data_IF_476429436765
#
_entry.id   IF_476429436765
#
_cell.length_a   1.000
_cell.length_b   1.000
_cell.length_c   1.000
_cell.angle_alpha   90.00
_cell.angle_beta   90.00
_cell.angle_gamma   90.00
#
_symmetry.space_group_name_H-M   'P 1'
#
loop_
_entity.id
_entity.type
_entity.pdbx_description
1 polymer ?
#
# COMPACT_ATOMS: atom_id res chain seq x y z
N UNK A 1 21.85 -75.06 -17.78
CA UNK A 1 20.91 -74.90 -18.73
C UNK A 1 20.22 -73.77 -18.06
N UNK A 2 19.76 -72.61 -18.10
CA UNK A 2 18.77 -71.48 -17.91
C UNK A 2 18.35 -71.88 -16.61
N UNK A 3 18.68 -70.42 -15.63
CA UNK A 3 17.86 -69.76 -14.52
C UNK A 3 16.79 -69.37 -14.88
N UNK A 4 15.56 -69.48 -13.77
CA UNK A 4 15.40 -68.03 -13.35
C UNK A 4 15.50 -68.31 -11.69
N UNK A 5 16.02 -66.96 -10.65
CA UNK A 5 15.27 -66.69 -9.69
C UNK A 5 14.55 -65.94 -9.73
N UNK A 6 13.97 -66.03 -8.65
CA UNK A 6 12.64 -65.72 -7.96
C UNK A 6 13.24 -64.39 -7.35
N UNK A 7 12.89 -62.90 -7.20
CA UNK A 7 12.94 -61.85 -6.55
C UNK A 7 11.14 -61.93 -5.98
N UNK A 8 11.44 -61.69 -4.21
CA UNK A 8 10.50 -60.95 -3.76
C UNK A 8 10.52 -59.94 -2.91
N UNK A 9 10.41 -59.02 -3.23
CA UNK A 9 10.67 -57.82 -2.50
C UNK A 9 9.72 -57.12 -1.26
N UNK A 10 9.72 -56.57 -0.43
CA UNK A 10 9.10 -56.13 1.00
C UNK A 10 8.15 -55.13 0.32
N UNK A 11 7.05 -55.05 1.33
CA UNK A 11 5.91 -54.47 1.42
C UNK A 11 7.23 -52.96 1.63
N UNK A 12 6.34 -52.06 0.84
CA UNK A 12 6.92 -50.21 1.18
C UNK A 12 5.68 -50.23 2.24
N UNK A 13 5.88 -49.64 3.10
CA UNK A 13 5.06 -49.04 4.53
C UNK A 13 5.61 -47.82 3.97
N UNK A 14 4.67 -46.85 3.59
CA UNK A 14 4.15 -45.15 3.49
C UNK A 14 4.04 -44.72 4.58
N UNK A 15 5.29 -43.98 5.12
CA UNK A 15 5.15 -43.25 5.98
C UNK A 15 4.37 -42.08 5.39
N UNK A 16 3.11 -41.27 5.61
CA UNK A 16 2.76 -39.96 5.01
C UNK A 16 3.25 -39.17 6.18
N UNK A 17 3.77 -37.96 5.89
CA UNK A 17 4.22 -37.20 6.57
C UNK A 17 3.09 -35.75 6.28
N UNK A 18 2.55 -35.99 8.07
CA UNK A 18 1.59 -34.81 8.09
C UNK A 18 2.33 -33.41 7.81
N UNK A 19 2.69 -32.81 6.53
CA UNK A 19 2.96 -31.39 6.59
C UNK A 19 2.01 -30.47 6.78
N UNK A 20 1.48 -30.19 7.60
CA UNK A 20 0.46 -28.91 8.23
C UNK A 20 1.14 -27.89 7.47
N UNK A 21 0.39 -27.71 6.55
CA UNK A 21 1.02 -26.03 5.92
C UNK A 21 0.06 -25.54 6.04
N UNK A 22 -0.03 -24.22 6.72
CA UNK A 22 -0.65 -23.45 7.44
C UNK A 22 -1.32 -22.47 6.35
N UNK A 23 -1.60 -22.72 4.86
CA UNK A 23 -2.34 -21.85 4.17
C UNK A 23 -3.32 -20.63 4.68
N UNK A 24 -2.34 -19.39 5.18
CA UNK A 24 -3.13 -18.17 5.10
C UNK A 24 -4.03 -18.13 4.02
N UNK A 25 -5.05 -18.50 4.26
CA UNK A 25 -6.43 -17.92 3.52
C UNK A 25 -6.60 -16.52 2.37
N UNK A 26 -5.66 -16.89 1.19
CA UNK A 26 -5.42 -16.04 0.25
C UNK A 26 -7.09 -15.78 0.13
N UNK A 27 -7.53 -14.73 0.55
CA UNK A 27 -9.13 -13.99 0.36
C UNK A 27 -8.90 -13.49 -1.11
N UNK A 28 -9.38 -14.51 -1.74
CA UNK A 28 -9.60 -13.86 -3.78
C UNK A 28 -10.59 -13.10 -3.60
N UNK A 29 -10.31 -11.53 -4.05
CA UNK A 29 -10.64 -10.60 -3.75
C UNK A 29 -12.00 -10.37 -5.11
N UNK A 30 -12.36 -11.55 -5.23
CA UNK A 30 -13.62 -11.81 -5.73
C UNK A 30 -14.91 -11.45 -5.85
N UNK A 31 -15.31 -10.87 -4.67
CA UNK A 31 -16.60 -9.99 -4.69
C UNK A 31 -16.71 -8.65 -4.21
N UNK A 32 -16.02 -7.41 -5.24
CA UNK A 32 -15.61 -6.45 -5.37
C UNK A 32 -16.91 -6.12 -5.58
N UNK A 33 -17.58 -5.35 -5.07
CA UNK A 33 -19.37 -4.71 -5.96
C UNK A 33 -18.70 -4.13 -7.39
N UNK A 34 -19.86 -4.42 -8.18
CA UNK A 34 -20.05 -4.17 -9.54
C UNK A 34 -19.81 -2.55 -10.10
N UNK A 35 -18.67 -2.13 -9.74
CA UNK A 35 -18.08 -1.86 -11.36
C UNK A 35 -18.26 -0.13 -11.37
N UNK A 36 -18.41 0.85 -10.71
CA UNK A 36 -17.83 2.31 -11.21
C UNK A 36 -16.57 2.97 -10.93
N UNK A 37 -15.84 2.45 -12.24
CA UNK A 37 -14.70 3.45 -12.27
C UNK A 37 -14.51 4.79 -12.15
N UNK A 38 -13.79 5.51 -10.97
CA UNK A 38 -13.92 6.78 -10.52
C UNK A 38 -12.51 7.38 -11.44
N UNK A 39 -12.21 8.17 -12.39
CA UNK A 39 -11.77 8.68 -13.02
C UNK A 39 -11.02 10.11 -12.49
N UNK A 40 -9.79 10.06 -12.41
CA UNK A 40 -8.78 11.56 -12.04
C UNK A 40 -8.09 12.64 -12.70
N UNK A 41 -8.25 13.15 -13.52
CA UNK A 41 -7.39 14.24 -14.44
C UNK A 41 -7.56 14.23 -15.78
N UNK A 42 -8.73 14.04 -16.05
CA UNK A 42 -9.10 13.96 -17.98
C UNK A 42 -10.48 15.05 -17.54
N UNK A 43 -10.43 16.04 -16.73
CA UNK A 43 -11.63 16.81 -17.03
C UNK A 43 -13.27 16.36 -16.07
N UNK A 44 -12.79 15.14 -15.18
CA UNK A 44 -13.96 15.08 -13.83
C UNK A 44 -13.77 16.11 -13.11
N UNK A 45 -13.60 17.09 -13.50
CA UNK A 45 -13.16 18.13 -12.45
C UNK A 45 -11.79 18.43 -12.33
N UNK A 46 -11.08 19.61 -11.42
CA UNK A 46 -9.82 20.54 -10.99
C UNK A 46 -9.23 20.04 -10.03
N UNK A 47 -10.43 19.08 -9.10
CA UNK A 47 -9.97 18.80 -7.66
C UNK A 47 -9.78 16.90 -7.80
N UNK A 48 -8.24 16.65 -7.46
CA UNK A 48 -7.68 15.77 -7.44
C UNK A 48 -7.64 14.48 -6.35
N UNK A 49 -8.77 14.89 -5.58
CA UNK A 49 -8.81 14.37 -4.56
C UNK A 49 -9.67 13.61 -4.13
N UNK A 50 -10.19 12.60 -3.45
CA UNK A 50 -11.12 11.37 -3.10
C UNK A 50 -11.56 11.04 -2.07
N UNK A 51 -12.52 11.68 -0.87
CA UNK A 51 -12.50 11.25 0.10
C UNK A 51 -13.79 10.13 0.06
N UNK A 52 -13.94 9.06 1.40
CA UNK A 52 -14.95 8.45 1.34
C UNK A 52 -15.57 8.28 2.93
N UNK A 53 -16.91 8.35 2.58
CA UNK A 53 -17.76 7.95 3.82
C UNK A 53 -17.46 6.67 4.86
N UNK A 54 -16.31 6.70 5.96
CA UNK A 54 -16.62 5.59 6.68
C UNK A 54 -17.63 5.99 8.21
N UNK A 55 -17.98 5.02 8.45
CA UNK A 55 -19.02 5.23 9.68
C UNK A 55 -17.84 5.64 10.65
N UNK A 56 -18.80 6.26 11.67
CA UNK A 56 -18.06 7.22 12.32
C UNK A 56 -17.34 5.85 13.44
N UNK A 57 -15.83 6.48 14.00
CA UNK A 57 -15.72 6.11 15.10
C UNK A 57 -15.10 4.62 14.68
N UNK A 58 -15.31 4.06 13.49
CA UNK A 58 -14.39 3.33 12.53
C UNK A 58 -13.25 2.94 12.65
N UNK A 59 -13.03 1.47 13.70
CA UNK A 59 -11.34 1.03 13.66
C UNK A 59 -10.72 0.61 12.55
N UNK A 60 -10.87 0.89 11.54
CA UNK A 60 -10.41 0.17 10.54
C UNK A 60 -8.65 -0.06 10.21
N UNK A 61 -8.97 -1.58 9.87
CA UNK A 61 -7.36 -1.79 9.81
C UNK A 61 -7.00 -2.14 9.00
N UNK A 62 -7.77 -2.17 7.45
CA UNK A 62 -7.68 -2.91 6.33
C UNK A 62 -8.31 -2.05 5.22
N UNK A 63 -7.75 -1.75 4.04
CA UNK A 63 -8.10 -1.11 2.87
C UNK A 63 -7.69 -1.82 1.88
N UNK A 64 -8.78 -1.74 1.46
CA UNK A 64 -8.27 -2.24 -0.49
C UNK A 64 -8.89 -1.28 -1.79
N UNK A 65 -8.14 -0.90 -2.71
CA UNK A 65 -8.27 -0.50 -4.13
C UNK A 65 -8.42 -1.14 -5.08
N UNK A 66 -8.68 -0.62 -6.64
CA UNK A 66 -8.01 -1.45 -7.63
C UNK A 66 -7.77 0.31 -8.85
N UNK A 67 -6.46 0.25 -8.69
CA UNK A 67 -5.89 1.05 -10.00
C UNK A 67 -5.81 0.81 -11.03
N UNK A 68 -5.99 1.87 -11.82
CA UNK A 68 -5.70 1.81 -13.55
C UNK A 68 -5.28 2.91 -13.67
N UNK A 69 -3.74 3.64 -14.37
CA UNK A 69 -3.11 4.31 -14.91
C UNK A 69 -3.32 4.17 -16.21
N UNK A 70 -3.49 5.05 -17.12
CA UNK A 70 -3.73 5.44 -18.59
C UNK A 70 -2.90 6.27 -19.33
N UNK A 71 -2.56 7.21 -18.24
CA UNK A 71 -1.63 8.42 -18.45
C UNK A 71 -0.58 9.31 -17.73
N UNK A 72 0.51 9.17 -17.41
CA UNK A 72 1.31 10.21 -16.79
C UNK A 72 2.16 11.70 -17.46
N UNK A 73 1.97 12.34 -16.86
CA UNK A 73 2.79 13.70 -17.62
C UNK A 73 4.33 13.58 -17.71
N UNK A 74 4.50 14.00 -18.81
CA UNK A 74 5.37 13.68 -19.22
C UNK A 74 6.80 14.74 -18.56
N UNK A 75 6.23 15.09 -17.43
CA UNK A 75 6.82 16.14 -17.01
C UNK A 75 6.75 15.68 -15.07
N UNK A 76 7.22 16.64 -14.29
CA UNK A 76 7.10 16.46 -13.27
C UNK A 76 6.92 14.88 -12.42
N UNK A 77 6.14 15.79 -10.93
CA UNK A 77 6.26 14.09 -10.83
C UNK A 77 4.82 13.95 -10.74
N UNK A 78 4.51 12.46 -11.11
CA UNK A 78 2.94 11.67 -10.60
C UNK A 78 2.57 10.94 -9.74
N UNK A 79 2.15 10.86 -9.15
CA UNK A 79 2.30 10.11 -8.11
C UNK A 79 0.15 9.65 -7.54
N UNK A 80 0.06 8.38 -8.00
CA UNK A 80 -1.08 7.79 -7.86
C UNK A 80 -1.45 6.82 -6.39
N UNK A 81 -1.91 8.01 -5.65
CA UNK A 81 -1.59 7.58 -4.25
C UNK A 81 -3.07 7.46 -3.67
N UNK A 82 -3.14 5.73 -2.66
CA UNK A 82 -3.86 5.75 -1.64
C UNK A 82 -3.33 6.58 -0.37
N UNK A 83 -4.32 7.03 0.33
CA UNK A 83 -3.60 7.98 1.85
C UNK A 83 -4.55 7.58 3.17
N UNK A 84 -3.18 7.54 3.62
CA UNK A 84 -4.50 6.80 5.41
C UNK A 84 -3.93 8.03 6.74
N UNK A 85 -4.79 7.77 6.99
CA UNK A 85 -4.88 8.53 8.57
C UNK A 85 -5.22 8.03 9.57
N UNK A 86 -4.17 8.49 10.65
CA UNK A 86 -4.21 8.00 11.65
C UNK A 86 -4.89 8.66 13.48
N UNK A 87 -5.42 8.33 14.29
CA UNK A 87 -5.99 8.99 15.05
C UNK A 87 -4.78 9.35 16.20
N UNK A 88 -3.77 9.18 15.95
CA UNK A 88 -2.03 10.24 16.26
C UNK A 88 -2.17 11.37 15.47
N UNK A 89 -2.71 11.69 14.39
CA UNK A 89 -2.56 13.07 13.73
C UNK A 89 -1.33 12.54 12.39
N UNK A 90 -0.68 11.41 12.79
CA UNK A 90 -0.38 11.16 11.45
C UNK A 90 -0.93 10.41 10.13
N UNK A 91 -0.21 10.85 8.97
CA UNK A 91 -0.74 9.95 7.34
C UNK A 91 0.66 9.36 6.82
N UNK A 92 -0.11 8.33 6.41
CA UNK A 92 0.93 7.79 4.97
C UNK A 92 0.39 7.87 3.92
N UNK A 93 0.93 7.59 2.43
CA UNK A 93 0.58 7.44 1.51
C UNK A 93 1.23 6.30 0.79
N UNK A 94 0.85 5.59 0.10
CA UNK A 94 1.59 4.65 -1.12
C UNK A 94 0.55 4.91 -2.22
N UNK A 95 2.00 3.85 -3.28
CA UNK A 95 1.01 3.76 -4.63
C UNK A 95 1.87 3.97 -5.37
N UNK A 96 1.85 3.59 -6.92
CA UNK A 96 3.05 3.82 -8.42
C UNK A 96 3.17 5.69 -8.31
N UNK A 97 4.37 5.84 -8.66
CA UNK A 97 4.96 6.80 -9.03
C UNK A 97 5.60 7.01 -9.83
N UNK A 98 5.47 8.43 -10.80
CA UNK A 98 6.66 8.59 -12.01
C UNK A 98 7.08 9.74 -11.82
N UNK A 99 8.11 9.92 -12.21
CA UNK A 99 9.11 11.08 -12.56
C UNK A 99 10.09 11.48 -13.42
N UNK A 100 10.07 12.24 -14.06
CA UNK A 100 11.18 12.55 -14.64
C UNK A 100 12.29 12.99 -14.27
N UNK A 101 13.55 12.50 -14.72
CA UNK A 101 14.61 12.88 -14.36
C UNK A 101 15.60 12.32 -15.63
N UNK A 102 16.22 13.99 -15.91
CA UNK A 102 16.89 14.69 -17.37
C UNK A 102 16.04 13.76 -18.13
N UNK A 103 16.02 13.24 -19.12
CA UNK A 103 15.17 13.05 -20.62
C UNK A 103 14.33 11.74 -20.22
N UNK A 104 14.14 10.94 -19.29
CA UNK A 104 14.01 9.63 -18.98
C UNK A 104 12.48 9.54 -17.82
N UNK A 105 11.45 8.71 -18.25
CA UNK A 105 10.54 9.09 -17.08
C UNK A 105 11.07 7.58 -16.61
N UNK A 106 10.76 7.90 -14.73
CA UNK A 106 11.17 7.02 -13.91
C UNK A 106 10.49 6.34 -13.12
N UNK A 107 10.06 5.01 -12.83
CA UNK A 107 9.09 4.47 -12.46
C UNK A 107 8.99 4.27 -10.78
N UNK A 108 8.35 4.39 -9.85
CA UNK A 108 8.76 3.88 -8.89
C UNK A 108 7.62 3.50 -8.20
N UNK A 109 7.57 2.97 -6.97
CA UNK A 109 6.45 2.78 -6.13
C UNK A 109 6.89 3.18 -4.41
N UNK A 110 6.07 3.73 -3.96
CA UNK A 110 6.07 4.89 -2.92
C UNK A 110 5.10 3.96 -1.80
N UNK A 111 5.58 3.34 -0.22
CA UNK A 111 4.87 3.65 0.72
C UNK A 111 5.54 4.36 1.84
N UNK A 112 5.41 5.44 2.43
CA UNK A 112 5.75 6.66 3.54
C UNK A 112 4.88 7.50 3.50
N UNK A 113 5.11 7.64 4.84
CA UNK A 113 4.30 9.53 5.15
C UNK A 113 5.67 9.72 6.63
N UNK A 114 5.62 11.30 6.34
CA UNK A 114 6.48 11.79 7.66
C UNK A 114 6.10 12.81 8.07
N UNK A 115 4.93 13.13 8.49
CA UNK A 115 4.10 14.29 8.49
C UNK A 115 3.34 13.70 9.37
N UNK A 116 2.74 14.16 10.61
CA UNK A 116 2.16 14.54 11.48
C UNK A 116 1.08 15.69 11.41
N UNK A 117 1.19 15.96 10.11
CA UNK A 117 0.30 17.66 9.45
C UNK A 117 0.20 17.18 7.67
N UNK A 118 -0.97 16.74 7.68
CA UNK A 118 -1.62 17.85 6.18
C UNK A 118 -1.44 17.99 4.78
N UNK A 119 -0.36 16.92 4.46
CA UNK A 119 -0.23 16.72 2.81
C UNK A 119 0.04 18.04 1.95
N UNK A 120 0.02 19.15 2.34
CA UNK A 120 0.54 20.58 1.89
C UNK A 120 2.07 20.50 1.53
N UNK A 121 2.17 21.36 0.75
CA UNK A 121 3.47 22.08 0.45
C UNK A 121 4.25 22.32 1.82
N UNK A 122 3.61 22.92 2.97
CA UNK A 122 4.06 23.91 3.73
C UNK A 122 4.21 22.50 5.07
N UNK A 123 3.76 21.39 4.86
CA UNK A 123 3.38 20.11 5.61
C UNK A 123 5.08 19.65 4.86
N UNK A 124 5.54 20.07 4.56
CA UNK A 124 6.85 19.19 4.44
C UNK A 124 7.89 19.93 4.80
N UNK A 125 7.89 21.36 4.93
CA UNK A 125 8.77 22.43 5.70
C UNK A 125 9.12 22.24 6.55
N UNK A 126 7.91 21.69 7.60
CA UNK A 126 7.82 21.97 9.21
C UNK A 126 7.85 20.07 9.91
N UNK A 127 8.45 19.43 9.08
CA UNK A 127 8.78 18.18 9.59
C UNK A 127 9.19 18.07 10.63
N UNK A 128 8.79 17.90 11.96
CA UNK A 128 9.82 17.64 13.27
C UNK A 128 10.02 15.77 13.16
N UNK A 129 11.03 15.69 12.73
CA UNK A 129 11.86 14.63 12.85
C UNK A 129 11.56 13.19 14.12
N UNK A 130 11.73 14.02 15.12
CA UNK A 130 11.78 13.40 16.23
C UNK A 130 10.63 12.89 17.05
N UNK A 131 9.91 13.58 16.47
CA UNK A 131 8.02 13.37 16.84
C UNK A 131 7.11 12.68 15.91
N UNK A 132 7.89 12.68 14.51
CA UNK A 132 7.35 12.16 13.55
C UNK A 132 7.97 10.28 13.57
N UNK A 133 9.26 10.23 13.76
CA UNK A 133 9.50 9.11 13.99
C UNK A 133 9.26 8.38 15.18
N UNK A 134 8.69 9.08 16.39
CA UNK A 134 8.20 8.71 17.73
C UNK A 134 6.89 7.90 17.32
N UNK A 135 5.99 8.80 16.03
CA UNK A 135 4.70 8.23 16.16
C UNK A 135 4.53 7.35 14.71
N UNK A 136 5.55 7.81 13.84
CA UNK A 136 5.28 6.88 12.21
C UNK A 136 6.77 6.75 12.16
N UNK A 137 7.41 5.50 11.70
CA UNK A 137 8.68 4.97 11.20
C UNK A 137 8.52 4.33 10.02
N UNK A 138 9.02 4.68 8.77
CA UNK A 138 9.41 4.04 7.81
C UNK A 138 10.36 2.79 8.21
N UNK A 139 10.12 1.32 7.83
CA UNK A 139 11.03 0.36 8.29
C UNK A 139 12.75 1.05 7.79
N UNK A 140 13.41 0.39 9.69
CA UNK A 140 14.69 0.32 9.33
C UNK A 140 15.42 0.48 8.40
N UNK A 141 16.52 1.23 7.88
CA UNK A 141 17.42 1.08 6.98
C UNK A 141 16.02 1.22 5.45
N UNK A 142 15.01 0.77 4.86
CA UNK A 142 14.40 1.37 3.59
C UNK A 142 13.80 2.64 3.25
N UNK A 143 14.14 2.85 1.77
CA UNK A 143 13.47 3.61 1.23
C UNK A 143 11.99 3.76 0.95
N UNK A 144 11.30 4.73 1.48
CA UNK A 144 10.08 4.55 0.89
C UNK A 144 9.71 4.85 0.09
N UNK A 145 10.31 5.11 -1.03
CA UNK A 145 10.42 5.28 -2.42
C UNK A 145 11.38 4.42 -3.59
N UNK A 146 11.06 3.52 -4.02
CA UNK A 146 12.25 2.40 -4.54
C UNK A 146 11.71 2.52 -6.07
N UNK A 147 12.56 1.86 -6.86
CA UNK A 147 12.38 1.66 -8.29
C UNK A 147 11.42 0.60 -8.38
N UNK A 148 10.71 0.74 -8.89
CA UNK A 148 9.56 -0.53 -9.33
C UNK A 148 9.08 0.23 -10.48
N UNK A 149 9.14 -0.64 -12.05
CA UNK A 149 8.69 -0.28 -13.06
C UNK A 149 7.33 -1.01 -13.32
N UNK A 150 6.07 -0.05 -12.67
CA UNK A 150 4.99 -0.36 -13.10
C UNK A 150 4.33 -0.23 -14.64
N UNK A 151 3.12 -0.10 -14.89
CA UNK A 151 2.87 -0.33 -16.68
C UNK A 151 1.44 0.18 -16.37
N UNK A 152 1.48 1.15 -17.59
CA UNK A 152 -0.12 2.04 -17.90
C UNK A 152 -0.79 0.79 -18.18
N UNK A 153 -2.18 1.05 -17.83
CA UNK A 153 -3.22 0.39 -18.91
C UNK A 153 -3.20 -1.21 -18.14
N UNK A 154 -2.32 -1.24 -17.16
CA UNK A 154 -2.24 -2.54 -16.23
C UNK A 154 -3.44 -1.71 -15.08
N UNK A 155 -3.86 -2.88 -14.28
CA UNK A 155 -4.75 -3.14 -13.40
C UNK A 155 -4.01 -3.47 -12.07
N UNK A 156 -3.52 -2.72 -11.00
CA UNK A 156 -3.29 -2.83 -9.93
C UNK A 156 -4.35 -3.28 -8.79
N UNK A 157 -4.36 -4.26 -7.87
CA UNK A 157 -5.05 -3.92 -6.43
C UNK A 157 -3.83 -3.51 -5.49
N UNK A 158 -4.51 -2.12 -4.56
CA UNK A 158 -3.29 -1.92 -3.71
C UNK A 158 -4.58 -1.96 -2.35
N UNK A 159 -3.18 -2.70 -1.46
CA UNK A 159 -3.90 -2.66 -0.20
C UNK A 159 -3.20 -2.43 1.10
N UNK A 160 -3.44 -1.63 2.03
CA UNK A 160 -3.48 -1.09 3.00
C UNK A 160 -3.85 -1.86 4.39
N UNK A 161 -2.61 -2.88 4.90
CA UNK A 161 -3.28 -4.11 6.01
C UNK A 161 -2.59 -3.72 7.38
N UNK A 162 -3.20 -3.56 8.36
CA UNK A 162 -2.48 -3.87 9.98
C UNK A 162 -1.59 -5.24 10.27
N UNK A 163 -0.94 -5.11 10.23
CA UNK A 163 0.20 -6.36 10.65
C UNK A 163 0.12 -6.65 11.93
N UNK A 164 1.42 -7.17 12.46
CA UNK A 164 1.59 -7.60 14.06
C UNK A 164 1.80 -6.26 15.20
N UNK A 165 1.90 -6.23 16.22
CA UNK A 165 2.09 -5.20 17.04
C UNK A 165 3.42 -5.79 17.26
N UNK A 166 4.35 -4.73 17.61
CA UNK A 166 5.64 -4.90 18.19
C UNK A 166 6.06 -3.86 18.60
N UNK A 167 7.40 -4.39 19.50
CA UNK A 167 8.33 -3.37 20.40
C UNK A 167 9.72 -3.18 19.50
N UNK A 168 9.65 -1.38 19.16
CA UNK A 168 10.93 -1.11 18.53
C UNK A 168 11.91 -0.76 20.09
N UNK A 169 12.95 -1.09 20.19
CA UNK A 169 13.81 -0.85 20.99
C UNK A 169 14.28 0.90 21.13
N UNK A 170 14.74 0.90 22.34
CA UNK A 170 15.86 2.11 22.57
C UNK A 170 16.70 2.51 21.41
N UNK A 171 16.71 3.70 20.87
CA UNK A 171 17.78 3.45 19.89
C UNK A 171 18.06 5.22 19.20
N UNK A 172 18.79 5.06 18.26
CA UNK A 172 19.10 6.41 17.69
C UNK A 172 18.40 5.96 15.95
N UNK A 173 17.72 6.68 15.88
CA UNK A 173 16.53 6.62 14.60
C UNK A 173 17.17 7.73 13.37
N UNK A 174 16.49 7.08 12.45
CA UNK A 174 16.63 8.29 10.55
C UNK A 174 17.75 7.95 10.31
N UNK A 175 17.92 8.90 8.81
CA UNK A 175 19.46 8.21 7.62
C UNK A 175 20.62 8.59 8.39
N UNK A 176 20.41 9.39 9.30
CA UNK A 176 21.72 10.25 10.04
C UNK A 176 21.92 9.48 11.26
N UNK A 177 20.97 8.53 11.64
CA UNK A 177 20.96 8.48 13.20
C UNK A 177 20.93 9.25 14.17
N UNK A 178 20.60 10.27 14.02
CA UNK A 178 20.91 11.57 15.26
C UNK A 178 19.71 12.11 16.12
N UNK A 179 18.65 10.88 15.89
CA UNK A 179 17.32 11.25 16.76
C UNK A 179 17.29 9.81 17.71
N UNK A 180 17.48 10.38 19.06
CA UNK A 180 17.05 9.24 19.77
C UNK A 180 15.92 9.00 20.72
N UNK A 181 15.32 8.20 20.43
CA UNK A 181 14.08 7.74 20.88
C UNK A 181 14.25 6.45 22.18
N UNK A 182 12.95 6.73 23.08
CA UNK A 182 13.00 5.49 23.88
C UNK A 182 12.53 4.05 22.87
N UNK A 183 11.88 3.28 24.19
CA UNK A 183 11.20 2.33 23.52
C UNK A 183 10.05 2.65 23.22
N UNK A 184 9.04 1.84 22.12
CA UNK A 184 8.18 2.32 21.71
C UNK A 184 7.26 0.92 21.41
N UNK A 185 5.68 1.13 21.42
CA UNK A 185 5.47 0.21 20.94
C UNK A 185 4.53 0.39 19.79
N UNK A 186 4.77 -0.26 18.54
CA UNK A 186 4.05 -0.08 17.12
C UNK A 186 3.44 -1.25 16.58
N UNK A 187 2.50 -1.03 16.26
CA UNK A 187 1.99 -1.50 14.93
C UNK A 187 2.82 -1.35 13.62
N UNK A 188 2.81 -2.93 12.86
CA UNK A 188 3.33 -2.70 11.17
C UNK A 188 1.43 -2.25 10.38
N UNK A 189 2.16 -1.54 9.66
CA UNK A 189 1.25 -1.11 8.41
C UNK A 189 1.95 -1.48 6.94
N UNK A 190 1.25 -2.32 6.61
CA UNK A 190 1.78 -3.10 5.39
C UNK A 190 1.27 -2.49 4.11
N UNK A 191 2.08 -2.38 3.38
CA UNK A 191 1.03 -1.84 2.18
C UNK A 191 1.68 -2.79 1.13
N UNK A 192 1.09 -3.12 -0.12
CA UNK A 192 1.33 -3.85 -1.32
C UNK A 192 0.61 -3.28 -2.47
N UNK A 193 1.14 -3.36 -3.53
CA UNK A 193 0.67 -3.76 -4.93
C UNK A 193 0.80 -4.40 -5.75
N UNK A 194 0.21 -5.34 -6.33
CA UNK A 194 0.02 -6.16 -6.86
C UNK A 194 -0.71 -6.22 -8.33
N UNK A 195 -0.64 -6.95 -9.17
CA UNK A 195 -1.26 -6.80 -10.63
C UNK A 195 -2.84 -7.47 -10.80
N UNK A 196 -3.41 -7.16 -11.34
CA UNK A 196 -5.31 -7.63 -10.91
C UNK A 196 -5.46 -9.13 -11.29
N UNK A 197 -4.36 -9.13 -12.66
CA UNK A 197 -4.41 -10.04 -13.40
C UNK A 197 -2.89 -10.72 -13.41
N UNK A 198 -2.54 -11.60 -13.06
CA UNK A 198 -1.12 -11.81 -12.87
C UNK A 198 -0.85 -12.23 -14.64
N UNK A 199 -1.19 -12.90 -15.27
CA UNK A 199 -0.93 -13.33 -16.66
C UNK A 199 -0.93 -12.11 -17.51
N UNK A 200 -1.31 -10.83 -16.80
CA UNK A 200 -0.95 -9.51 -17.98
C UNK A 200 0.33 -9.15 -17.43
N UNK A 201 1.22 -10.07 -16.59
CA UNK A 201 2.81 -8.97 -16.51
C UNK A 201 2.69 -8.27 -15.09
N UNK A 202 3.52 -7.37 -14.86
CA UNK A 202 3.11 -6.76 -14.03
C UNK A 202 4.25 -7.41 -12.84
N UNK A 203 5.01 -6.05 -12.14
CA UNK A 203 5.61 -6.88 -10.66
C UNK A 203 4.70 -6.38 -9.29
N UNK A 204 4.97 -7.45 -8.53
CA UNK A 204 4.47 -7.23 -7.01
C UNK A 204 5.17 -6.07 -6.38
N UNK A 205 4.85 -5.72 -5.28
CA UNK A 205 5.69 -4.49 -4.65
C UNK A 205 4.80 -4.70 -2.94
N UNK A 206 6.07 -4.67 -2.20
CA UNK A 206 5.05 -4.83 -0.61
C UNK A 206 6.55 -3.68 -0.01
N UNK A 207 6.18 -3.36 1.02
CA UNK A 207 6.84 -2.76 2.32
C UNK A 207 5.73 -2.35 3.63
N UNK A 208 6.65 -2.12 4.34
CA UNK A 208 5.79 -1.60 5.82
C UNK A 208 6.74 -0.48 6.47
N UNK A 209 5.55 0.27 7.35
CA UNK A 209 5.52 1.07 7.87
C UNK A 209 5.25 0.46 9.13
N UNK A 210 6.10 1.55 10.33
CA UNK A 210 5.40 0.89 11.50
C UNK A 210 4.75 2.06 11.82
N UNK A 211 3.64 2.25 12.68
CA UNK A 211 2.90 3.30 13.39
C UNK A 211 2.27 3.28 14.79
N UNK A 212 2.17 3.96 15.55
CA UNK A 212 1.86 3.73 16.78
C UNK A 212 0.77 3.29 17.67
N UNK A 213 -0.02 3.75 16.05
CA UNK A 213 -1.78 3.61 16.32
C UNK A 213 -2.48 2.43 15.60
N UNK A 214 -3.41 1.77 16.85
CA UNK A 214 -3.76 0.46 16.04
C UNK A 214 -4.89 0.59 14.79
N UNK A 215 -5.57 1.52 14.51
CA UNK A 215 -6.10 1.95 13.15
C UNK A 215 -5.82 3.01 12.66
N UNK A 216 -7.04 3.16 11.38
CA UNK A 216 -6.95 4.28 10.39
C UNK A 216 -7.89 4.56 11.00
N UNK A 217 -8.48 6.04 11.13
CA UNK A 217 -9.70 6.67 11.19
C UNK A 217 -10.40 7.58 9.73
N UNK A 218 -9.56 7.62 8.53
CA UNK A 218 -9.99 7.78 7.47
C UNK A 218 -8.95 7.27 6.07
N UNK A 219 -9.06 7.43 4.80
CA UNK A 219 -8.57 7.05 3.72
C UNK A 219 -9.41 8.03 2.56
N UNK A 220 -8.00 7.98 1.59
CA UNK A 220 -8.24 9.28 0.44
C UNK A 220 -7.92 8.63 -0.84
N UNK A 221 -8.21 8.56 -1.89
CA UNK A 221 -7.67 8.07 -2.97
C UNK A 221 -7.09 9.94 -3.81
N UNK A 222 -6.00 10.11 -4.54
CA UNK A 222 -5.95 11.31 -5.43
C UNK A 222 -4.47 10.79 -6.16
N UNK A 223 -4.57 11.96 -7.35
CA UNK A 223 -3.34 11.69 -8.31
C UNK A 223 -2.41 13.47 -7.76
N UNK A 224 -1.35 13.04 -7.26
CA UNK A 224 -0.32 14.54 -7.46
C UNK A 224 -0.08 14.62 -8.57
N UNK A 225 0.23 16.07 -9.09
CA UNK A 225 0.92 16.64 -10.07
C UNK A 225 1.94 17.22 -8.96
N UNK A 226 3.15 17.50 -9.57
CA UNK A 226 4.11 18.16 -8.72
C UNK A 226 5.35 18.68 -9.95
N UNK A 227 6.36 19.52 -9.12
CA UNK A 227 7.91 19.74 -10.21
C UNK A 227 7.07 20.08 -11.47
N UNK A 228 6.55 20.40 -12.13
CA UNK A 228 5.71 21.13 -13.40
C UNK A 228 5.21 19.98 -14.17
N UNK A 229 4.43 19.15 -13.84
CA UNK A 229 3.29 18.40 -13.85
C UNK A 229 2.29 19.24 -13.60
N UNK A 230 0.99 19.19 -14.70
CA UNK A 230 -0.22 19.98 -14.56
C UNK A 230 -1.35 18.22 -14.24
N UNK A 231 -2.30 18.81 -13.37
CA UNK A 231 -3.42 17.59 -13.50
C UNK A 231 -4.11 17.25 -14.18
N UNK A 232 -4.21 18.14 -15.54
CA UNK A 232 -4.56 17.29 -16.84
C UNK A 232 -3.90 16.68 -17.46
N UNK A 233 -2.31 16.62 -16.95
CA UNK A 233 -1.40 15.99 -17.96
C UNK A 233 -1.78 14.13 -17.38
N UNK A 234 -1.77 14.13 -16.19
CA UNK A 234 -1.88 12.75 -16.38
C UNK A 234 -3.15 12.15 -15.64
N UNK A 235 -3.49 10.75 -15.43
CA UNK A 235 -5.23 10.01 -15.54
C UNK A 235 -4.96 9.28 -15.07
N UNK A 236 -5.82 8.58 -14.10
CA UNK A 236 -5.90 7.49 -13.61
C UNK A 236 -7.60 6.87 -13.24
N UNK A 237 -7.66 5.73 -13.22
CA UNK A 237 -9.04 5.37 -12.80
C UNK A 237 -8.73 4.43 -11.46
N UNK A 238 -9.82 4.84 -10.60
CA UNK A 238 -10.13 4.38 -8.97
C UNK A 238 -11.06 3.39 -9.41
N UNK A 239 -11.27 2.31 -8.17
CA UNK A 239 -12.70 1.93 -7.47
C UNK A 239 -12.41 2.46 -6.22
N UNK A 240 -13.89 2.62 -5.93
CA UNK A 240 -13.84 2.85 -4.63
C UNK A 240 -13.51 2.08 -3.65
N UNK A 241 -12.64 2.32 -2.67
CA UNK A 241 -12.02 1.26 -1.96
C UNK A 241 -13.03 0.46 -0.98
N UNK A 242 -13.06 -0.96 -0.51
CA UNK A 242 -13.69 -1.31 0.28
C UNK A 242 -12.55 -1.61 1.49
N UNK A 243 -12.89 -1.80 2.67
CA UNK A 243 -12.81 -1.66 4.10
C UNK A 243 -12.85 -2.65 5.52
N UNK A 244 -11.81 -3.20 6.34
CA UNK A 244 -12.51 -3.36 7.08
C UNK A 244 -11.96 -2.87 8.39
N UNK A 245 -12.95 -3.50 9.42
CA UNK A 245 -13.07 -2.86 10.95
C UNK A 245 -12.49 -3.70 11.87
N UNK A 246 -11.53 -2.89 12.76
CA UNK A 246 -11.15 -4.39 14.07
C UNK A 246 -12.30 -5.36 14.29
N UNK A 247 -12.16 -6.74 14.21
CA UNK A 247 -12.85 -7.62 14.83
C UNK A 247 -14.12 -7.77 13.88
N UNK A 248 -14.18 -7.29 12.34
CA UNK A 248 -15.08 -8.18 11.04
C UNK A 248 -14.30 -8.70 10.36
N UNK A 249 -14.62 -10.02 9.97
CA UNK A 249 -14.55 -10.96 9.55
C UNK A 249 -15.02 -10.53 7.94
N UNK A 250 -15.92 -9.32 7.56
CA UNK A 250 -16.16 -9.71 6.53
C UNK A 250 -15.92 -8.17 5.89
N UNK A 251 -15.66 -7.13 4.80
CA UNK A 251 -15.46 -5.80 4.04
C UNK A 251 -16.74 -5.38 3.93
N UNK A 252 -16.49 -4.10 4.00
CA UNK A 252 -17.90 -2.83 4.18
C UNK A 252 -17.28 -2.21 3.00
N UNK A 253 -17.97 -1.87 1.93
CA UNK A 253 -18.27 -1.05 0.98
C UNK A 253 -18.54 0.13 1.03
N UNK A 254 -17.69 1.05 0.39
CA UNK A 254 -18.39 2.27 0.43
C UNK A 254 -19.03 2.50 -0.77
N UNK A 255 -20.33 3.18 -0.53
CA UNK A 255 -21.49 3.59 -1.54
C UNK A 255 -21.43 5.31 -1.96
N UNK A 256 -20.44 6.18 -0.88
CA UNK A 256 -20.30 8.08 -0.62
C UNK A 256 -19.36 8.23 -1.11
N UNK A 257 -19.07 9.21 -1.75
CA UNK A 257 -17.21 9.63 -2.11
C UNK A 257 -17.86 11.11 -2.68
N UNK A 258 -16.85 11.72 -2.41
CA UNK A 258 -16.41 13.39 -2.64
C UNK A 258 -15.73 13.81 -2.96
N UNK A 259 -15.15 14.41 -3.94
CA UNK A 259 -14.27 15.41 -4.75
C UNK A 259 -13.48 16.74 -4.24
N UNK A 260 -12.84 16.70 -3.41
CA UNK A 260 -12.37 17.96 -3.02
C UNK A 260 -10.86 19.04 -3.89
#
# INVERSE_FOLDING_TARGET
MLMPVTTMRLPFVACLSLLVLLATPVVHAEELVKDAWIGIGLGEGEKTHLSFGIEKDAKVVKVVTRLKVDKVSPNGLNFFAIQVNYPNKTWAHGGPQANKRDTKLVRYANWGGLVNRGGGSKDYVEADPKNDYALIECGIGKPNTVPWEWKLDLEYILTVERGKQLELPAGRYGPKKDISLGKRTMWEWKFTIVPADKSKGGREFSSLIYDSAECLTSFYLWNESGYGSKSDEQHAHWMAPIYWTLGDEKPKTLVKWTRF
#
